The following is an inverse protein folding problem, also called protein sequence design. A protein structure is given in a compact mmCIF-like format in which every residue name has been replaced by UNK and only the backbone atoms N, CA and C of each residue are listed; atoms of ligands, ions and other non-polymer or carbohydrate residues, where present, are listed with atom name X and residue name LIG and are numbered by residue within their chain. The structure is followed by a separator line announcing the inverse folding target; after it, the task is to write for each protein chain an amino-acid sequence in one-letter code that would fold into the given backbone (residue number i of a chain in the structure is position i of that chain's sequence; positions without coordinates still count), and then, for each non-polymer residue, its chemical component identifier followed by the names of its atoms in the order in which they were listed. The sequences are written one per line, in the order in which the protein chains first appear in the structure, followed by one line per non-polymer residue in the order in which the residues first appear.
data_IF_564567975319
#
_entry.id   IF_564567975319
#
_cell.length_a   1.000
_cell.length_b   1.000
_cell.length_c   1.000
_cell.angle_alpha   90.00
_cell.angle_beta   90.00
_cell.angle_gamma   90.00
#
_symmetry.space_group_name_H-M   'P 1'
#
loop_
_entity.id
_entity.type
_entity.pdbx_description
1 polymer ?
#
# COMPACT_ATOMS: atom_id res chain seq x y z
N UNK A 1 -14.28 4.36 -16.70
CA UNK A 1 -15.31 3.81 -15.36
C UNK A 1 -14.35 4.22 -14.22
N UNK A 2 -15.34 4.80 -13.23
CA UNK A 2 -14.73 5.35 -12.14
C UNK A 2 -13.97 4.23 -11.06
N UNK A 3 -12.68 4.21 -10.64
CA UNK A 3 -12.40 3.10 -9.72
C UNK A 3 -12.25 3.54 -8.67
N UNK A 4 -12.00 2.93 -7.36
CA UNK A 4 -11.70 3.00 -5.94
C UNK A 4 -11.06 2.34 -4.94
N UNK A 5 -9.71 2.59 -4.60
CA UNK A 5 -9.13 2.25 -3.93
C UNK A 5 -8.93 2.17 -2.91
N UNK A 6 -9.35 1.52 -1.65
CA UNK A 6 -9.19 1.16 -0.49
C UNK A 6 -8.07 1.17 0.25
N UNK A 7 -7.73 2.14 0.94
CA UNK A 7 -6.47 2.14 1.25
C UNK A 7 -6.14 2.32 3.09
N UNK A 8 -7.43 1.97 3.39
CA UNK A 8 -7.41 2.11 5.36
C UNK A 8 -6.83 0.58 5.76
N UNK A 9 -6.78 1.67 7.63
CA UNK A 9 -6.08 0.78 8.42
C UNK A 9 -5.34 1.13 8.95
N UNK A 10 -4.99 0.57 10.28
CA UNK A 10 -3.78 1.05 11.25
C UNK A 10 -2.86 0.44 11.13
N UNK A 11 -2.09 -0.43 10.11
CA UNK A 11 -0.90 -0.96 9.82
C UNK A 11 -0.11 -1.64 10.46
N UNK A 12 -0.91 -1.76 11.69
CA UNK A 12 -0.07 -2.64 13.12
C UNK A 12 0.68 -3.55 13.04
N UNK A 13 0.15 -4.92 12.00
CA UNK A 13 0.77 -6.48 11.29
C UNK A 13 2.63 -6.05 10.62
N UNK A 14 2.50 -4.74 9.99
CA UNK A 14 3.75 -4.48 8.96
C UNK A 14 4.82 -3.56 10.43
N UNK A 15 4.40 -3.36 11.37
CA UNK A 15 5.06 -2.09 12.54
C UNK A 15 6.99 -3.18 12.01
N UNK A 16 7.81 -2.41 12.54
CA UNK A 16 7.87 -1.01 12.61
C UNK A 16 8.02 -0.27 11.25
N UNK A 17 7.95 -1.22 9.85
CA UNK A 17 8.05 -0.44 8.70
C UNK A 17 6.77 0.88 8.44
N UNK A 18 5.60 0.67 9.10
CA UNK A 18 4.43 1.50 8.91
C UNK A 18 4.13 2.09 10.21
N UNK A 19 5.16 2.45 10.21
CA UNK A 19 5.28 3.52 11.93
C UNK A 19 4.97 5.03 11.41
N UNK A 20 5.87 5.42 9.96
CA UNK A 20 6.13 6.55 9.16
C UNK A 20 5.37 6.35 7.98
N UNK A 21 5.13 5.24 7.80
CA UNK A 21 5.26 4.79 6.20
C UNK A 21 3.39 4.43 5.96
N UNK A 22 2.68 4.70 4.86
CA UNK A 22 1.03 4.11 4.80
C UNK A 22 1.49 2.97 4.40
N UNK A 23 0.34 1.62 4.90
CA UNK A 23 0.58 0.16 4.13
C UNK A 23 1.00 0.61 2.78
N UNK A 24 -0.03 0.97 1.58
CA UNK A 24 -0.15 1.13 0.43
C UNK A 24 1.70 1.57 0.23
N UNK A 25 2.27 2.03 0.47
CA UNK A 25 3.21 2.83 -0.14
C UNK A 25 4.52 2.33 0.55
N UNK A 26 4.52 0.94 1.23
CA UNK A 26 5.48 -0.04 1.59
C UNK A 26 6.27 -0.87 0.55
N UNK A 27 7.41 -1.01 0.25
CA UNK A 27 8.33 -0.70 -0.81
C UNK A 27 8.12 -2.76 -1.07
N UNK A 28 7.72 -3.25 -1.90
CA UNK A 28 7.85 -4.93 -2.31
C UNK A 28 8.85 -5.03 -3.88
N UNK A 29 9.55 -5.70 -3.61
CA UNK A 29 10.61 -5.71 -4.70
C UNK A 29 11.68 -4.20 -5.39
N UNK A 30 11.54 -3.30 -4.71
CA UNK A 30 11.86 -1.87 -4.99
C UNK A 30 10.90 -0.95 -5.56
N UNK A 31 9.63 -1.80 -5.52
CA UNK A 31 8.04 -0.58 -5.88
C UNK A 31 7.23 -0.42 -4.72
N UNK A 32 6.22 0.75 -4.54
CA UNK A 32 5.61 0.57 -3.23
C UNK A 32 4.33 -0.31 -4.10
N UNK A 33 3.71 -1.09 -2.71
CA UNK A 33 3.00 -2.41 -3.06
C UNK A 33 1.38 -1.69 -3.75
N UNK A 34 1.19 -0.18 -3.83
CA UNK A 34 -0.01 0.42 -4.72
C UNK A 34 0.15 0.27 -6.21
N UNK A 35 1.65 0.18 -6.68
CA UNK A 35 1.96 0.32 -8.25
C UNK A 35 1.82 -1.27 -8.62
N UNK A 36 1.76 -2.34 -7.52
CA UNK A 36 0.62 -3.73 -7.86
C UNK A 36 -0.99 -3.51 -8.48
N UNK A 37 -1.35 -2.73 -7.35
CA UNK A 37 -2.67 -2.74 -7.42
C UNK A 37 -2.86 -1.87 -8.96
N UNK A 38 -2.31 -0.66 -9.18
CA UNK A 38 -2.64 -0.17 -10.32
C UNK A 38 -2.10 -0.83 -11.90
N UNK A 39 -1.14 -1.69 -11.89
CA UNK A 39 -0.91 -2.70 -13.14
C UNK A 39 -2.09 -3.40 -13.03
N UNK A 40 -3.11 -3.71 -12.88
CA UNK A 40 -4.05 -4.56 -12.54
C UNK A 40 -5.68 -3.75 -12.61
N UNK A 41 -5.68 -2.63 -13.15
CA UNK A 41 -6.48 -1.32 -13.01
C UNK A 41 -6.33 -1.29 -14.59
#
# INVERSE_FOLDING_TARGET
MDIIVLAGGLGTRLKPITENLPKPLVSIAGKPFLTYIFDYL
#
